data_IF_261747855293
#
_entry.id   IF_261747855293
#
_cell.length_a   1.000
_cell.length_b   1.000
_cell.length_c   1.000
_cell.angle_alpha   90.00
_cell.angle_beta   90.00
_cell.angle_gamma   90.00
#
_symmetry.space_group_name_H-M   'P 1'
#
loop_
_entity.id
_entity.type
_entity.pdbx_description
1 polymer ?
#
# COMPACT_ATOMS: atom_id res chain seq x y z
N UNK A 1 -26.70 11.89 27.79
CA UNK A 1 -25.39 11.72 27.83
C UNK A 1 -25.20 10.57 28.67
N UNK A 2 -26.05 10.18 29.47
CA UNK A 2 -25.99 9.59 30.76
C UNK A 2 -26.04 8.52 30.38
N UNK A 3 -26.98 7.59 29.71
CA UNK A 3 -28.18 6.20 29.30
C UNK A 3 -26.25 6.07 27.83
N UNK A 4 -26.04 7.25 27.54
CA UNK A 4 -25.26 6.65 26.39
C UNK A 4 -23.43 6.08 26.94
N UNK A 5 -23.19 6.99 27.81
CA UNK A 5 -21.90 6.42 28.69
C UNK A 5 -22.56 5.34 29.10
N UNK A 6 -23.36 4.70 30.11
CA UNK A 6 -23.58 3.35 30.67
C UNK A 6 -23.57 2.19 29.30
N UNK A 7 -24.22 2.45 28.28
CA UNK A 7 -24.18 1.47 27.45
C UNK A 7 -22.55 1.29 26.77
N UNK A 8 -21.65 2.46 26.50
CA UNK A 8 -20.45 2.12 26.23
C UNK A 8 -19.56 1.63 27.32
N UNK A 9 -19.81 1.64 28.31
CA UNK A 9 -19.17 1.18 29.79
C UNK A 9 -19.78 -0.97 29.91
N UNK A 10 -20.54 -0.82 29.36
CA UNK A 10 -21.61 -2.41 29.60
C UNK A 10 -20.64 -2.78 28.35
N UNK A 11 -20.39 -2.44 27.12
CA UNK A 11 -19.76 -3.14 26.21
C UNK A 11 -18.63 -2.95 26.30
N UNK A 12 -17.58 -2.00 26.77
CA UNK A 12 -16.50 -2.38 26.99
C UNK A 12 -16.20 -3.25 28.51
N UNK A 13 -17.30 -3.22 29.52
CA UNK A 13 -16.82 -4.52 30.27
C UNK A 13 -17.07 -5.71 29.51
N UNK A 14 -18.45 -6.29 29.11
CA UNK A 14 -18.30 -7.16 28.26
C UNK A 14 -17.24 -7.76 27.18
N UNK A 15 -16.57 -6.35 26.67
CA UNK A 15 -15.31 -7.30 25.88
C UNK A 15 -14.27 -7.61 26.50
N UNK A 16 -14.02 -6.90 27.49
CA UNK A 16 -12.92 -7.41 28.70
C UNK A 16 -13.47 -8.45 29.27
N UNK A 17 -14.50 -8.89 29.46
CA UNK A 17 -14.89 -10.19 30.22
C UNK A 17 -14.91 -11.33 28.94
N UNK A 18 -15.20 -11.14 28.35
CA UNK A 18 -14.68 -11.61 26.54
C UNK A 18 -13.25 -12.49 26.71
N UNK A 19 -12.11 -11.05 26.68
CA UNK A 19 -10.95 -11.27 25.84
C UNK A 19 -10.52 -12.05 27.79
N UNK A 20 -10.74 -12.17 28.54
CA UNK A 20 -10.15 -12.61 30.31
C UNK A 20 -10.87 -14.06 30.38
N UNK A 21 -12.00 -14.47 29.49
CA UNK A 21 -12.41 -15.65 29.16
C UNK A 21 -11.25 -16.41 28.55
N UNK A 22 -11.45 -15.58 27.54
CA UNK A 22 -10.40 -16.11 26.26
C UNK A 22 -8.73 -16.03 26.36
N UNK A 23 -8.29 -15.33 27.51
CA UNK A 23 -6.97 -15.44 28.19
C UNK A 23 -6.87 -16.62 29.08
N UNK A 24 -8.03 -17.36 29.90
CA UNK A 24 -8.09 -18.84 30.97
C UNK A 24 -8.43 -19.39 30.17
N UNK A 25 -9.03 -19.49 28.68
CA UNK A 25 -9.38 -21.14 27.89
C UNK A 25 -8.53 -21.25 27.45
N UNK A 26 -7.43 -20.24 26.77
CA UNK A 26 -5.96 -20.47 26.64
C UNK A 26 -4.79 -21.31 27.34
N UNK A 27 -5.22 -20.50 28.59
CA UNK A 27 -3.85 -21.07 29.73
C UNK A 27 -4.23 -22.26 30.55
N UNK A 28 -5.41 -22.92 30.32
CA UNK A 28 -6.18 -24.01 30.62
C UNK A 28 -6.16 -24.90 29.88
N UNK A 29 -6.17 -25.02 28.55
CA UNK A 29 -5.78 -26.01 27.05
C UNK A 29 -4.18 -25.96 27.38
N UNK A 30 -3.34 -26.66 27.64
CA UNK A 30 -2.14 -27.18 27.58
C UNK A 30 -1.56 -27.21 26.05
N UNK A 31 -0.94 -26.33 25.68
CA UNK A 31 0.04 -26.59 24.26
C UNK A 31 -0.70 -26.99 23.06
N UNK A 32 -1.75 -26.50 22.63
CA UNK A 32 -2.52 -27.16 21.35
C UNK A 32 -1.55 -26.71 20.27
N UNK A 33 -0.30 -26.87 20.05
CA UNK A 33 0.10 -26.85 18.69
C UNK A 33 -0.80 -27.35 17.45
N UNK A 34 -1.39 -26.94 16.94
CA UNK A 34 -2.06 -27.72 15.42
C UNK A 34 -1.12 -27.33 14.40
N UNK A 35 0.02 -26.52 14.39
CA UNK A 35 0.80 -26.61 13.23
C UNK A 35 1.75 -28.23 13.82
N UNK A 36 1.98 -28.85 12.51
CA UNK A 36 2.91 -29.27 12.28
C UNK A 36 4.14 -28.52 12.13
N UNK A 37 5.18 -28.96 12.96
CA UNK A 37 6.33 -28.50 12.81
C UNK A 37 7.18 -28.65 11.60
N UNK A 38 6.89 -29.31 10.28
CA UNK A 38 7.19 -29.69 9.30
C UNK A 38 7.28 -28.95 8.26
N UNK A 39 8.53 -28.30 7.58
CA UNK A 39 8.00 -27.48 6.75
C UNK A 39 7.65 -28.79 5.18
N UNK A 40 6.84 -27.72 4.47
CA UNK A 40 6.29 -28.59 3.36
C UNK A 40 6.89 -28.09 2.06
N UNK A 41 7.62 -28.52 1.51
CA UNK A 41 7.99 -27.89 -0.07
C UNK A 41 7.03 -28.63 -0.67
N UNK A 42 6.47 -28.08 -1.70
CA UNK A 42 5.80 -28.01 -3.19
C UNK A 42 6.09 -27.33 -4.65
N UNK A 43 6.59 -27.74 -5.49
CA UNK A 43 7.58 -27.47 -6.43
C UNK A 43 6.43 -27.63 -7.46
N UNK A 44 6.35 -26.50 -9.03
CA UNK A 44 5.29 -26.51 -10.04
C UNK A 44 6.22 -25.94 -10.99
N UNK A 45 6.12 -26.54 -12.40
CA UNK A 45 5.94 -25.72 -13.63
C UNK A 45 5.66 -24.30 -13.31
N UNK A 46 6.52 -23.62 -13.90
CA UNK A 46 5.71 -22.25 -14.01
C UNK A 46 5.19 -21.67 -14.73
N UNK A 47 4.14 -20.90 -14.66
CA UNK A 47 2.90 -21.02 -15.22
C UNK A 47 2.63 -19.07 -15.84
N UNK A 48 1.89 -18.91 -16.38
CA UNK A 48 1.37 -17.67 -16.76
C UNK A 48 0.53 -16.52 -15.68
N UNK A 49 0.36 -17.25 -14.76
CA UNK A 49 -0.12 -16.45 -13.58
C UNK A 49 -0.03 -17.68 -12.27
N UNK A 50 0.19 -16.65 -11.38
CA UNK A 50 0.50 -16.98 -9.79
C UNK A 50 -0.46 -16.35 -8.47
N UNK A 51 -1.35 -17.19 -7.88
CA UNK A 51 -2.41 -16.19 -7.21
C UNK A 51 -2.57 -16.80 -6.30
N UNK A 52 -1.87 -16.46 -4.99
CA UNK A 52 -1.39 -16.78 -3.69
C UNK A 52 -2.62 -16.48 -2.70
N UNK A 53 -3.43 -16.76 -1.89
CA UNK A 53 -4.24 -15.97 -0.84
C UNK A 53 -4.16 -17.03 0.50
N UNK A 54 -3.81 -15.90 0.99
CA UNK A 54 -3.79 -16.62 2.69
C UNK A 54 -4.24 -15.75 3.87
N UNK A 55 -4.68 -16.06 5.06
CA UNK A 55 -5.14 -15.65 6.19
C UNK A 55 -4.63 -15.10 7.31
N UNK A 56 -3.64 -15.53 7.60
CA UNK A 56 -3.04 -14.96 8.63
C UNK A 56 -0.97 -15.64 8.75
N UNK A 57 -0.72 -15.58 7.56
CA UNK A 57 0.70 -16.58 7.30
C UNK A 57 1.48 -15.32 6.60
N UNK A 58 2.01 -14.64 7.13
CA UNK A 58 3.39 -14.09 6.17
C UNK A 58 3.79 -14.59 5.59
N UNK A 59 3.75 -13.88 3.66
CA UNK A 59 3.89 -14.33 2.89
C UNK A 59 5.55 -13.57 2.17
N UNK A 60 6.06 -14.34 2.20
CA UNK A 60 7.53 -14.05 1.77
C UNK A 60 8.02 -14.40 0.17
N UNK A 61 7.99 -13.90 -0.55
CA UNK A 61 8.40 -13.73 -1.84
C UNK A 61 9.87 -13.45 -2.58
N UNK A 62 10.91 -13.91 -3.38
CA UNK A 62 11.79 -14.65 -3.15
C UNK A 62 12.42 -14.71 -4.77
N UNK A 63 12.99 -14.28 -5.41
CA UNK A 63 13.74 -15.43 -6.27
C UNK A 63 14.89 -16.37 -6.56
N UNK A 64 14.56 -17.36 -7.07
CA UNK A 64 15.03 -18.42 -6.87
C UNK A 64 16.32 -18.72 -8.13
N UNK A 65 17.13 -19.66 -7.82
CA UNK A 65 17.82 -20.09 -9.11
C UNK A 65 17.29 -21.38 -10.01
N UNK A 66 16.24 -22.01 -9.52
CA UNK A 66 15.71 -23.14 -10.31
C UNK A 66 14.71 -22.40 -11.26
N UNK A 67 13.92 -23.55 -12.11
CA UNK A 67 12.95 -23.22 -13.09
C UNK A 67 10.96 -23.32 -12.34
N UNK A 68 11.53 -23.76 -11.35
CA UNK A 68 10.35 -24.00 -10.96
C UNK A 68 9.38 -23.30 -9.77
N UNK A 69 8.47 -22.68 -9.65
CA UNK A 69 7.60 -22.18 -8.36
C UNK A 69 7.74 -22.94 -7.06
N UNK A 70 8.46 -22.85 -6.41
CA UNK A 70 8.28 -23.40 -4.58
C UNK A 70 7.41 -22.51 -3.67
N UNK A 71 6.95 -23.60 -3.17
CA UNK A 71 6.10 -23.03 -2.14
C UNK A 71 6.72 -23.86 -0.55
N UNK A 72 7.33 -23.23 -0.06
CA UNK A 72 8.02 -24.13 1.30
C UNK A 72 6.90 -23.24 2.09
N UNK A 73 5.82 -23.85 3.29
CA UNK A 73 4.90 -23.37 4.48
C UNK A 73 4.86 -24.52 5.72
N UNK A 74 4.03 -23.85 6.11
CA UNK A 74 3.82 -24.87 7.85
C UNK A 74 2.55 -25.71 7.43
N UNK A 75 2.45 -26.86 7.56
CA UNK A 75 1.49 -27.92 7.35
C UNK A 75 0.52 -27.70 8.69
N UNK A 76 -0.96 -27.01 8.88
CA UNK A 76 -1.43 -27.58 9.87
C UNK A 76 -2.22 -29.35 10.04
N UNK A 77 -2.31 -29.34 11.00
CA UNK A 77 -3.35 -30.51 10.99
C UNK A 77 -4.57 -30.65 10.49
N UNK A 78 -5.16 -29.63 11.03
CA UNK A 78 -6.91 -29.59 10.08
C UNK A 78 -6.84 -28.79 8.85
N UNK A 79 -6.05 -27.97 8.07
CA UNK A 79 -5.91 -26.84 7.42
C UNK A 79 -4.65 -27.15 6.67
N UNK A 80 -4.71 -28.42 5.61
CA UNK A 80 -3.87 -28.72 4.17
C UNK A 80 -4.31 -27.05 3.51
N UNK A 81 -2.87 -26.73 2.56
CA UNK A 81 -3.38 -25.78 1.53
C UNK A 81 -3.77 -26.55 0.40
N UNK A 82 -4.66 -25.85 -0.53
CA UNK A 82 -5.33 -26.27 -1.81
C UNK A 82 -4.84 -25.52 -2.80
N UNK A 83 -3.71 -26.51 -3.36
CA UNK A 83 -2.79 -26.17 -4.68
C UNK A 83 -3.14 -27.05 -5.79
N UNK A 84 -3.40 -26.11 -6.75
CA UNK A 84 -3.94 -26.31 -8.11
C UNK A 84 -3.11 -25.69 -9.26
N UNK A 85 -2.94 -26.11 -10.28
CA UNK A 85 -2.21 -25.57 -11.54
C UNK A 85 -2.77 -25.81 -12.94
N UNK A 86 -3.50 -25.35 -13.12
CA UNK A 86 -4.70 -25.88 -14.40
C UNK A 86 -4.48 -24.27 -15.39
N UNK A 87 -4.50 -24.68 -16.68
CA UNK A 87 -4.85 -23.67 -17.61
C UNK A 87 -3.80 -22.66 -17.62
N UNK A 88 -2.57 -23.08 -16.80
CA UNK A 88 -1.32 -21.97 -16.79
C UNK A 88 -1.19 -20.89 -15.35
N UNK A 89 -2.41 -21.59 -14.34
CA UNK A 89 -2.51 -20.62 -13.44
C UNK A 89 -1.84 -21.56 -12.19
N UNK A 90 -1.06 -20.84 -11.66
CA UNK A 90 -1.11 -21.72 -10.22
C UNK A 90 -1.49 -20.99 -9.03
N UNK A 91 -2.32 -21.76 -8.54
CA UNK A 91 -3.05 -21.19 -7.13
C UNK A 91 -3.05 -21.89 -5.83
N UNK A 92 -2.29 -20.77 -4.90
CA UNK A 92 -2.03 -21.49 -3.35
C UNK A 92 -2.82 -21.05 -2.54
N UNK A 93 -4.13 -21.70 -1.80
CA UNK A 93 -4.96 -21.28 -1.18
C UNK A 93 -4.65 -21.75 0.78
N UNK A 94 -4.08 -21.02 1.42
CA UNK A 94 -3.89 -21.72 2.46
C UNK A 94 -5.00 -20.81 3.41
N UNK A 95 -5.88 -21.79 4.70
CA UNK A 95 -6.55 -21.74 5.57
C UNK A 95 -8.40 -21.27 4.67
N UNK A 96 -9.16 -21.73 6.07
CA UNK A 96 -10.56 -21.17 5.38
C UNK A 96 -10.97 -19.68 6.25
N UNK A 97 -12.05 -19.16 5.24
CA UNK A 97 -12.80 -17.85 5.74
C UNK A 97 -13.09 -17.92 7.30
N UNK A 98 -12.33 -17.15 8.00
CA UNK A 98 -12.21 -16.79 9.64
C UNK A 98 -13.74 -17.27 10.16
N UNK A 99 -13.78 -18.17 11.12
CA UNK A 99 -14.68 -18.72 11.83
C UNK A 99 -14.66 -18.33 13.12
N UNK A 100 -15.54 -17.28 14.31
CA UNK A 100 -15.76 -17.27 15.34
C UNK A 100 -14.82 -17.89 16.67
N UNK A 101 -14.53 -19.16 15.98
CA UNK A 101 -14.16 -20.26 17.37
C UNK A 101 -12.56 -20.61 16.56
N UNK A 102 -11.79 -20.07 16.09
CA UNK A 102 -11.07 -20.56 15.58
C UNK A 102 -9.75 -19.57 16.26
N UNK A 103 -10.01 -19.20 17.52
CA UNK A 103 -9.10 -17.90 18.23
C UNK A 103 -7.85 -18.37 18.31
N UNK A 104 -7.51 -19.57 18.63
CA UNK A 104 -5.74 -20.11 18.20
C UNK A 104 -5.26 -19.88 17.23
N UNK A 105 -5.96 -19.42 16.19
CA UNK A 105 -4.53 -19.06 14.65
C UNK A 105 -4.61 -17.43 14.64
N UNK A 106 -4.96 -17.12 15.70
CA UNK A 106 -4.57 -15.27 15.76
C UNK A 106 -3.34 -15.22 16.29
N UNK A 107 -3.07 -16.13 17.70
CA UNK A 107 -1.69 -16.17 18.66
C UNK A 107 -0.51 -17.12 17.94
N UNK A 108 -0.65 -17.50 16.75
CA UNK A 108 0.29 -18.49 16.09
C UNK A 108 1.34 -17.26 15.00
N UNK A 109 2.02 -16.51 15.77
CA UNK A 109 2.81 -15.36 15.35
C UNK A 109 3.95 -15.79 14.44
N UNK A 110 4.00 -17.27 13.56
CA UNK A 110 5.18 -17.36 13.43
C UNK A 110 5.03 -18.46 11.70
N UNK A 111 4.00 -18.60 11.65
CA UNK A 111 3.82 -19.28 10.36
C UNK A 111 4.06 -18.23 9.32
N UNK A 112 4.89 -19.10 8.01
CA UNK A 112 5.46 -18.00 7.04
C UNK A 112 4.94 -19.01 5.48
N UNK A 113 4.74 -18.26 4.59
CA UNK A 113 4.62 -19.38 3.39
C UNK A 113 5.88 -18.55 2.89
N UNK A 114 7.17 -19.08 2.48
CA UNK A 114 7.83 -18.45 1.47
C UNK A 114 7.51 -19.22 0.34
N UNK A 115 6.85 -18.20 -0.81
CA UNK A 115 7.00 -18.30 -2.59
C UNK A 115 8.40 -17.76 -3.07
N UNK A 116 8.97 -19.00 -3.80
CA UNK A 116 10.01 -18.99 -5.06
C UNK A 116 9.78 -19.04 -5.82
N UNK A 117 10.11 -17.57 -6.72
CA UNK A 117 9.98 -17.53 -8.25
C UNK A 117 11.43 -17.91 -8.84
N UNK A 118 10.85 -19.06 -9.97
CA UNK A 118 12.19 -19.07 -11.06
C UNK A 118 12.67 -17.85 -11.65
N UNK A 119 13.78 -17.60 -11.92
CA UNK A 119 14.28 -16.11 -12.84
C UNK A 119 13.29 -16.10 -14.33
N UNK A 120 13.06 -17.05 -14.54
CA UNK A 120 12.48 -17.14 -15.54
C UNK A 120 10.87 -16.57 -15.68
N UNK A 121 10.43 -16.34 -14.50
CA UNK A 121 9.07 -16.20 -14.26
C UNK A 121 8.48 -14.71 -14.28
N UNK A 122 7.82 -14.74 -15.82
CA UNK A 122 7.21 -13.38 -16.40
C UNK A 122 5.64 -13.17 -16.52
N UNK A 123 5.46 -14.02 -15.72
CA UNK A 123 3.52 -13.88 -15.39
C UNK A 123 3.09 -13.00 -14.68
N UNK A 124 1.51 -12.91 -14.30
CA UNK A 124 0.73 -12.10 -13.65
C UNK A 124 1.13 -12.15 -11.70
N UNK A 125 1.47 -11.86 -10.90
CA UNK A 125 1.65 -12.16 -9.22
C UNK A 125 0.61 -11.38 -8.98
N UNK A 126 -0.43 -12.44 -8.13
CA UNK A 126 -1.44 -12.02 -7.00
C UNK A 126 -1.23 -12.33 -5.77
N UNK A 127 -1.24 -11.90 -4.85
CA UNK A 127 -1.62 -12.46 -3.33
C UNK A 127 -2.48 -11.65 -2.79
N UNK A 128 -3.46 -12.33 -2.20
CA UNK A 128 -4.11 -11.77 -1.08
C UNK A 128 -4.09 -12.41 0.04
N UNK A 129 -4.34 -11.22 1.21
CA UNK A 129 -3.88 -11.64 2.75
C UNK A 129 -4.75 -11.03 3.72
N UNK A 130 -5.11 -11.90 4.45
CA UNK A 130 -6.43 -11.19 5.67
C UNK A 130 -5.46 -10.59 6.65
N UNK A 131 -4.54 -11.50 7.74
CA UNK A 131 -4.19 -10.55 8.63
C UNK A 131 -2.58 -10.93 8.56
N UNK A 132 -1.77 -10.30 7.82
CA UNK A 132 -0.15 -10.39 7.91
C UNK A 132 0.78 -10.09 6.83
N UNK A 133 1.66 -10.20 7.18
CA UNK A 133 2.51 -9.06 5.95
C UNK A 133 3.25 -9.94 5.05
N UNK A 134 3.45 -9.33 3.44
CA UNK A 134 3.47 -9.64 2.10
C UNK A 134 5.39 -8.77 2.36
N UNK A 135 6.28 -9.61 1.92
CA UNK A 135 7.62 -9.09 2.07
C UNK A 135 8.25 -9.30 0.01
N UNK A 136 8.10 -8.92 -0.76
CA UNK A 136 8.22 -9.33 -1.89
C UNK A 136 9.60 -8.38 -2.65
N UNK A 137 10.73 -9.35 -2.73
CA UNK A 137 12.04 -9.41 -3.40
C UNK A 137 12.37 -9.65 -4.89
N UNK A 138 11.85 -9.01 -6.02
CA UNK A 138 11.87 -9.65 -7.04
C UNK A 138 12.62 -9.32 -7.66
N UNK A 139 13.81 -9.01 -6.91
CA UNK A 139 15.10 -8.63 -8.37
C UNK A 139 15.22 -9.76 -9.20
N UNK A 140 15.59 -8.76 -10.62
CA UNK A 140 16.23 -9.55 -11.85
C UNK A 140 14.75 -10.19 -12.20
N UNK A 141 13.46 -10.33 -11.91
CA UNK A 141 11.93 -10.18 -12.39
C UNK A 141 12.03 -9.37 -13.38
N UNK A 142 10.81 -9.32 -14.85
CA UNK A 142 10.24 -8.37 -15.22
C UNK A 142 9.02 -9.49 -15.29
N UNK A 143 7.87 -9.16 -14.36
CA UNK A 143 6.08 -9.40 -14.65
C UNK A 143 5.53 -8.64 -14.62
N UNK A 144 4.57 -9.37 -15.55
CA UNK A 144 3.51 -8.90 -16.39
C UNK A 144 2.40 -7.94 -15.68
N UNK A 145 2.11 -8.29 -14.40
CA UNK A 145 1.35 -7.47 -13.51
C UNK A 145 1.54 -8.08 -12.35
N UNK A 146 1.59 -6.99 -11.23
CA UNK A 146 1.43 -7.44 -9.76
C UNK A 146 0.45 -6.82 -8.90
N UNK A 147 -0.02 -7.67 -8.29
CA UNK A 147 -1.34 -7.28 -7.37
C UNK A 147 -1.17 -7.89 -5.81
N UNK A 148 -1.07 -6.75 -5.12
CA UNK A 148 -1.05 -7.07 -3.49
C UNK A 148 -2.22 -6.60 -2.88
N UNK A 149 -2.79 -7.68 -1.73
CA UNK A 149 -3.73 -7.13 -1.23
C UNK A 149 -3.90 -7.36 0.05
N UNK A 150 -3.69 -6.58 1.13
CA UNK A 150 -3.89 -7.12 2.55
C UNK A 150 -5.22 -6.15 3.54
N UNK A 151 -5.82 -6.92 4.21
CA UNK A 151 -7.01 -6.51 5.11
C UNK A 151 -6.10 -5.52 6.33
N UNK A 152 -5.12 -6.29 6.93
CA UNK A 152 -4.30 -6.29 7.80
C UNK A 152 -3.12 -6.56 8.18
N UNK A 153 -1.80 -5.88 7.88
CA UNK A 153 -0.52 -6.23 7.88
C UNK A 153 -0.19 -4.93 7.12
N UNK A 154 1.36 -5.67 6.08
CA UNK A 154 1.74 -4.40 5.54
C UNK A 154 2.47 -5.16 4.42
N UNK A 155 1.97 -4.26 3.20
CA UNK A 155 2.70 -4.51 1.89
C UNK A 155 4.47 -3.83 1.90
N UNK A 156 5.22 -4.99 1.56
CA UNK A 156 6.69 -4.26 0.75
C UNK A 156 7.02 -5.30 -0.06
N UNK A 157 7.41 -4.42 -0.87
CA UNK A 157 7.88 -5.09 -2.79
C UNK A 157 8.71 -3.98 -3.25
N UNK A 158 9.86 -4.57 -3.69
CA UNK A 158 11.05 -3.91 -4.45
C UNK A 158 12.00 -4.79 -5.37
N UNK A 159 12.42 -3.76 -6.04
CA UNK A 159 13.45 -4.22 -7.12
C UNK A 159 12.65 -5.13 -8.29
N UNK A 160 11.94 -4.46 -8.54
CA UNK A 160 10.62 -5.16 -9.68
C UNK A 160 10.40 -4.56 -11.22
N UNK A 161 10.58 -5.05 -12.21
CA UNK A 161 10.59 -4.25 -13.24
C UNK A 161 8.59 -4.79 -13.36
N UNK A 162 8.14 -4.35 -13.87
CA UNK A 162 6.23 -4.42 -14.62
C UNK A 162 6.34 -4.01 -15.61
N UNK A 163 5.53 -5.30 -16.64
CA UNK A 163 5.03 -4.82 -18.10
C UNK A 163 4.31 -4.15 -18.30
N UNK A 164 3.15 -4.25 -17.06
CA UNK A 164 1.60 -3.78 -17.12
C UNK A 164 1.05 -3.00 -15.79
N UNK A 165 0.20 -3.29 -14.91
CA UNK A 165 0.01 -2.36 -13.66
C UNK A 165 0.44 -3.11 -12.67
N UNK A 166 0.32 -2.11 -11.58
CA UNK A 166 0.46 -2.46 -10.48
C UNK A 166 -0.26 -2.14 -9.24
N UNK A 167 -0.78 -2.67 -8.31
CA UNK A 167 -2.13 -2.50 -7.64
C UNK A 167 -1.21 -2.62 -6.18
N UNK A 168 -1.75 -2.14 -4.85
CA UNK A 168 -0.78 -2.47 -3.55
C UNK A 168 -2.02 -2.26 -2.97
N UNK A 169 -2.80 -2.51 -2.13
CA UNK A 169 -3.97 -2.07 -1.71
C UNK A 169 -3.87 -2.90 0.30
N UNK A 170 -4.23 -1.82 0.92
CA UNK A 170 -4.10 -2.21 2.31
C UNK A 170 -4.99 -1.83 3.23
N UNK A 171 -5.67 -2.09 4.43
CA UNK A 171 -6.68 -1.65 4.68
C UNK A 171 -6.61 -0.92 6.00
N UNK A 172 -5.71 -1.61 7.06
CA UNK A 172 -4.97 -1.11 7.95
C UNK A 172 -3.91 -1.58 7.98
N UNK A 173 -2.42 -1.07 7.94
CA UNK A 173 -0.95 -0.86 8.03
C UNK A 173 -0.22 -0.40 7.28
N UNK A 174 0.80 -0.35 6.81
CA UNK A 174 1.52 0.15 5.55
C UNK A 174 1.65 -0.48 4.12
N UNK A 175 2.14 0.40 2.97
CA UNK A 175 2.50 0.26 1.70
C UNK A 175 3.77 0.29 1.34
N UNK A 176 4.71 0.07 1.53
CA UNK A 176 5.99 -0.20 1.22
C UNK A 176 6.57 -0.05 -0.32
N UNK A 177 7.06 0.57 -0.90
CA UNK A 177 7.31 -0.13 -2.62
C UNK A 177 8.64 0.89 -2.87
N UNK A 178 9.79 0.19 -3.07
CA UNK A 178 10.98 0.63 -3.46
C UNK A 178 11.31 0.24 -4.57
N UNK A 179 11.95 1.16 -5.43
CA UNK A 179 12.73 0.16 -6.84
C UNK A 179 11.96 -0.42 -8.01
N UNK A 180 10.89 0.22 -8.22
CA UNK A 180 9.91 -0.46 -9.23
C UNK A 180 10.19 0.53 -10.35
N UNK A 181 10.10 -0.06 -12.00
CA UNK A 181 10.07 -0.06 -12.88
C UNK A 181 8.64 -0.66 -13.87
N UNK A 182 7.68 0.14 -14.41
CA UNK A 182 6.10 0.14 -14.14
C UNK A 182 5.95 0.45 -15.87
N UNK A 183 6.03 -0.17 -16.70
CA UNK A 183 5.09 0.16 -17.69
C UNK A 183 3.84 0.74 -18.55
N UNK A 184 2.93 0.15 -16.95
CA UNK A 184 1.68 0.60 -16.61
C UNK A 184 1.58 1.79 -15.57
N UNK A 185 0.38 1.67 -15.18
CA UNK A 185 -0.27 2.55 -13.93
C UNK A 185 -0.02 1.60 -12.49
N UNK A 186 0.64 2.57 -11.41
CA UNK A 186 0.50 1.98 -10.38
C UNK A 186 -0.60 2.92 -9.33
N UNK A 187 -1.49 2.20 -8.90
CA UNK A 187 -2.13 2.12 -7.82
C UNK A 187 -2.26 1.97 -6.54
N UNK A 188 -1.69 2.66 -5.33
CA UNK A 188 -1.54 2.29 -4.03
C UNK A 188 -2.80 3.17 -2.90
N UNK A 189 -3.24 1.93 -2.35
CA UNK A 189 -4.47 2.64 -1.54
C UNK A 189 -4.44 2.00 -0.10
N UNK A 190 -4.34 2.49 0.58
CA UNK A 190 -5.00 2.64 2.39
C UNK A 190 -5.51 3.28 3.18
N UNK A 191 -6.11 2.43 3.88
CA UNK A 191 -7.40 3.14 5.12
C UNK A 191 -6.76 3.90 6.31
N UNK A 192 -5.91 2.70 7.03
CA UNK A 192 -4.81 3.96 8.23
C UNK A 192 -3.81 3.00 8.25
N UNK A 193 -2.38 3.89 8.14
CA UNK A 193 -1.12 3.75 8.37
C UNK A 193 -0.46 4.78 7.42
N UNK A 194 0.57 3.96 6.45
CA UNK A 194 1.30 5.03 5.94
C UNK A 194 1.64 4.29 4.63
N UNK A 195 1.75 4.74 3.64
CA UNK A 195 2.12 4.55 1.80
C UNK A 195 3.33 5.25 1.56
N UNK A 196 4.47 4.42 1.52
CA UNK A 196 5.67 5.36 1.27
C UNK A 196 6.30 4.46 -0.35
N UNK A 197 6.55 5.40 -1.24
CA UNK A 197 6.85 4.92 -2.59
C UNK A 197 7.63 5.74 -2.67
N UNK A 198 9.20 5.19 -3.14
CA UNK A 198 10.12 5.69 -3.10
C UNK A 198 11.15 5.06 -4.54
N UNK A 199 11.94 5.49 -5.23
CA UNK A 199 12.41 5.06 -6.57
C UNK A 199 11.53 4.73 -7.42
N UNK A 200 10.18 5.31 -8.25
CA UNK A 200 9.44 4.95 -9.16
C UNK A 200 9.54 5.18 -10.35
N UNK A 201 9.63 4.31 -11.09
CA UNK A 201 9.11 4.95 -12.78
C UNK A 201 8.39 4.40 -13.09
N UNK A 202 7.20 5.11 -13.81
CA UNK A 202 5.61 4.18 -14.07
C UNK A 202 5.41 5.30 -15.37
N UNK A 203 5.30 4.52 -16.52
CA UNK A 203 4.96 5.27 -18.27
C UNK A 203 3.61 5.51 -17.94
N UNK A 204 2.74 5.19 -17.44
CA UNK A 204 1.37 5.38 -17.04
C UNK A 204 1.23 6.70 -16.25
N UNK A 205 0.05 6.29 -15.06
CA UNK A 205 0.11 7.03 -14.59
C UNK A 205 0.12 6.79 -12.47
N UNK A 206 0.30 6.86 -11.61
CA UNK A 206 0.04 7.22 -10.21
C UNK A 206 -0.75 7.83 -9.51
N UNK A 207 -1.56 6.29 -9.00
CA UNK A 207 -2.66 6.98 -7.92
C UNK A 207 -2.46 6.58 -6.70
N UNK A 208 -2.33 7.27 -5.79
CA UNK A 208 -2.24 7.18 -4.48
C UNK A 208 -3.34 7.67 -3.43
N UNK A 209 -4.17 6.82 -2.53
CA UNK A 209 -4.98 6.91 -1.88
C UNK A 209 -4.88 6.66 -0.34
N UNK A 210 -4.98 7.89 0.90
CA UNK A 210 -5.15 7.42 2.29
C UNK A 210 -6.16 7.96 2.88
N UNK A 211 -6.39 7.13 3.73
CA UNK A 211 -7.57 8.05 4.51
C UNK A 211 -7.11 8.55 5.68
N UNK A 212 -6.39 7.74 6.44
CA UNK A 212 -5.86 8.11 7.99
C UNK A 212 -4.03 7.52 7.67
N UNK A 213 -3.68 8.57 7.73
CA UNK A 213 -2.00 8.18 7.88
C UNK A 213 -0.92 9.42 7.25
N UNK A 214 0.29 8.67 6.70
CA UNK A 214 1.10 9.70 6.44
C UNK A 214 1.45 9.14 4.41
N UNK A 215 1.23 10.06 3.85
CA UNK A 215 1.82 9.61 2.35
C UNK A 215 2.98 10.05 2.19
N UNK A 216 4.24 9.32 1.56
CA UNK A 216 4.80 10.11 1.16
C UNK A 216 5.47 9.22 0.24
N UNK A 217 6.39 10.08 -0.87
CA UNK A 217 6.24 9.93 -2.72
C UNK A 217 8.10 10.15 -2.56
N UNK A 218 8.87 9.79 -2.71
CA UNK A 218 10.51 10.26 -2.43
C UNK A 218 11.02 9.88 -4.12
N UNK A 219 11.05 10.18 -4.68
CA UNK A 219 11.49 10.49 -6.40
C UNK A 219 10.78 9.70 -7.03
N UNK A 220 9.38 9.90 -7.26
CA UNK A 220 8.69 9.22 -8.48
C UNK A 220 8.59 10.05 -9.60
N UNK A 221 8.51 9.25 -10.66
CA UNK A 221 8.29 9.71 -12.18
C UNK A 221 7.26 9.38 -13.09
N UNK A 222 6.48 10.07 -13.25
CA UNK A 222 4.80 9.41 -14.09
C UNK A 222 4.62 10.43 -14.81
N UNK A 223 3.31 9.99 -16.05
CA UNK A 223 2.63 10.59 -16.54
C UNK A 223 1.60 11.81 -15.74
N UNK A 224 1.03 11.28 -15.05
CA UNK A 224 -0.08 12.22 -14.21
C UNK A 224 0.35 11.23 -12.58
N UNK A 225 0.77 12.27 -11.94
CA UNK A 225 0.37 12.35 -10.48
C UNK A 225 -0.66 12.53 -9.74
N UNK A 226 -1.41 11.50 -8.36
CA UNK A 226 -2.73 12.13 -8.13
C UNK A 226 -2.57 11.48 -6.78
N UNK A 227 -2.37 12.81 -5.78
CA UNK A 227 -2.79 11.79 -4.06
C UNK A 227 -3.70 12.68 -3.41
N UNK A 228 -4.72 11.60 -2.58
CA UNK A 228 -5.91 11.59 -2.06
C UNK A 228 -5.32 11.32 -0.64
N UNK A 229 -5.25 12.48 0.31
CA UNK A 229 -5.39 12.31 1.85
C UNK A 229 -5.98 12.56 2.63
N UNK A 230 -6.98 11.97 3.42
CA UNK A 230 -8.10 12.81 4.12
C UNK A 230 -7.87 13.56 5.63
N UNK A 231 -6.97 12.39 6.33
CA UNK A 231 -6.06 12.85 7.26
C UNK A 231 -5.05 12.54 7.58
N UNK A 232 -3.86 13.37 7.85
CA UNK A 232 -2.27 13.34 7.82
C UNK A 232 -1.29 13.91 6.85
N UNK A 233 -0.06 13.26 7.02
CA UNK A 233 0.88 14.46 6.43
C UNK A 233 0.74 13.60 5.17
N UNK A 234 1.33 14.85 4.37
CA UNK A 234 1.75 14.27 2.50
C UNK A 234 2.92 14.87 2.14
N UNK A 235 3.70 13.97 2.01
CA UNK A 235 5.54 14.65 1.20
C UNK A 235 5.44 13.80 0.11
N UNK A 236 5.65 14.89 -1.23
CA UNK A 236 5.84 14.80 -2.23
C UNK A 236 7.01 15.01 -3.09
N UNK A 237 8.13 14.31 -3.57
CA UNK A 237 8.99 14.74 -4.43
C UNK A 237 8.65 13.79 -5.69
N UNK A 238 8.49 14.36 -6.92
CA UNK A 238 8.19 13.95 -7.99
C UNK A 238 8.47 14.55 -9.33
N UNK A 239 8.54 13.91 -10.68
CA UNK A 239 8.74 14.63 -11.46
C UNK A 239 7.39 14.48 -12.74
N UNK A 240 6.61 14.52 -12.92
CA UNK A 240 5.27 14.56 -13.93
C UNK A 240 4.56 15.14 -14.89
N UNK A 241 4.02 14.89 -15.69
CA UNK A 241 3.24 16.35 -16.53
C UNK A 241 2.26 17.19 -15.88
N UNK A 242 1.64 16.27 -14.82
CA UNK A 242 0.20 16.76 -14.35
C UNK A 242 0.16 16.38 -12.66
N UNK A 243 0.56 17.46 -11.60
CA UNK A 243 0.20 16.98 -10.34
C UNK A 243 -1.38 17.47 -9.46
N UNK A 244 -1.55 16.31 -9.08
CA UNK A 244 -3.05 16.69 -8.32
C UNK A 244 -3.00 16.14 -7.10
N UNK A 245 -2.61 16.88 -5.97
CA UNK A 245 -2.56 16.71 -4.41
C UNK A 245 -4.47 17.12 -3.73
N UNK A 246 -4.91 16.00 -3.35
CA UNK A 246 -6.09 16.57 -2.41
C UNK A 246 -5.77 16.30 -0.66
N UNK A 247 -5.90 16.83 0.01
CA UNK A 247 -5.59 16.59 1.34
C UNK A 247 -6.81 17.64 2.27
N UNK A 248 -7.63 16.87 3.43
CA UNK A 248 -8.84 17.46 3.68
C UNK A 248 -7.83 18.09 5.42
N UNK A 249 -6.97 17.04 6.12
CA UNK A 249 -6.16 17.62 6.92
C UNK A 249 -5.27 17.19 7.39
N UNK A 250 -4.40 18.40 7.55
CA UNK A 250 -2.73 17.64 7.69
C UNK A 250 -2.02 18.35 6.82
N UNK A 251 -0.58 18.94 7.10
CA UNK A 251 0.31 19.25 6.10
C UNK A 251 0.57 18.62 4.98
N UNK A 252 0.68 19.56 4.12
CA UNK A 252 1.24 19.13 2.56
C UNK A 252 2.64 19.93 2.08
N UNK A 253 3.36 19.05 1.70
CA UNK A 253 4.75 19.49 1.41
C UNK A 253 5.10 19.05 -0.48
N UNK A 254 5.27 19.81 -1.16
CA UNK A 254 5.60 18.99 -2.23
C UNK A 254 6.58 19.77 -3.51
N UNK A 255 7.06 19.08 -4.03
CA UNK A 255 8.24 19.13 -4.69
C UNK A 255 7.89 18.52 -6.30
N UNK A 256 7.91 19.49 -7.13
CA UNK A 256 7.72 18.93 -8.42
C UNK A 256 8.30 19.32 -9.91
N UNK A 257 8.77 18.48 -10.53
CA UNK A 257 9.48 18.77 -11.73
C UNK A 257 9.12 18.78 -13.05
N UNK A 258 9.00 19.23 -14.04
CA UNK A 258 8.46 19.46 -15.35
C UNK A 258 6.70 19.37 -15.52
N UNK A 259 6.58 20.16 -14.27
CA UNK A 259 5.27 19.73 -14.37
C UNK A 259 4.53 20.78 -14.95
N UNK A 260 3.59 20.77 -16.14
CA UNK A 260 2.68 21.78 -16.94
C UNK A 260 1.44 22.03 -16.32
N UNK A 261 0.55 21.38 -15.05
CA UNK A 261 -0.58 21.20 -14.55
C UNK A 261 -0.24 20.79 -13.42
N UNK A 262 -0.27 21.81 -12.06
CA UNK A 262 -0.39 21.58 -11.08
C UNK A 262 -1.51 21.98 -9.94
N UNK A 263 -2.30 20.87 -9.88
CA UNK A 263 -3.39 20.91 -8.77
C UNK A 263 -3.25 20.86 -7.22
N UNK A 264 -3.31 21.71 -6.03
CA UNK A 264 -2.89 21.23 -4.67
C UNK A 264 -4.54 21.77 -4.10
N UNK A 265 -4.90 21.05 -3.35
CA UNK A 265 -5.87 21.72 -2.84
C UNK A 265 -6.03 20.76 -0.80
N UNK A 266 -6.04 21.78 -0.38
CA UNK A 266 -6.06 21.38 1.32
C UNK A 266 -7.70 21.92 2.05
N UNK A 267 -8.09 21.32 2.70
CA UNK A 267 -9.00 21.99 3.91
C UNK A 267 -8.41 22.58 4.85
N UNK A 268 -7.85 21.87 5.76
CA UNK A 268 -7.31 22.54 6.71
C UNK A 268 -5.95 21.82 6.68
N UNK A 269 -4.35 22.67 7.14
CA UNK A 269 -3.55 22.83 6.82
C UNK A 269 -2.87 23.49 6.20
N UNK A 270 -1.36 23.61 6.11
CA UNK A 270 -0.12 24.24 5.29
C UNK A 270 -0.09 24.13 3.97
N UNK A 271 0.41 24.37 2.88
CA UNK A 271 0.88 24.04 1.99
C UNK A 271 2.51 24.79 1.57
N UNK A 272 3.62 23.38 1.69
CA UNK A 272 4.33 24.11 1.27
C UNK A 272 5.13 23.19 -0.08
N UNK A 273 5.45 24.28 -1.21
CA UNK A 273 5.56 23.69 -2.17
C UNK A 273 7.30 24.49 -2.72
N UNK A 274 7.50 23.61 -3.87
CA UNK A 274 8.73 23.79 -4.87
C UNK A 274 8.34 23.05 -5.77
N UNK A 275 8.53 24.36 -7.01
CA UNK A 275 7.86 24.01 -8.12
C UNK A 275 9.37 24.37 -9.17
N UNK A 276 9.90 23.21 -9.68
CA UNK A 276 10.86 23.53 -11.08
C UNK A 276 10.87 24.73 -12.02
N UNK A 277 11.52 25.35 -12.16
CA UNK A 277 11.27 26.49 -13.32
C UNK A 277 10.55 27.94 -13.21
N UNK A 278 10.44 28.67 -14.24
CA UNK A 278 10.42 30.09 -13.55
C UNK A 278 8.55 30.23 -13.22
N UNK A 279 8.32 30.94 -12.03
CA UNK A 279 7.63 31.50 -12.13
C UNK A 279 6.31 31.94 -13.34
N UNK A 280 7.04 32.66 -14.00
CA UNK A 280 6.56 34.01 -15.31
C UNK A 280 6.42 32.76 -16.07
N UNK A 281 6.77 31.48 -16.46
CA UNK A 281 5.93 30.40 -17.06
C UNK A 281 4.61 29.54 -16.86
N UNK A 282 4.19 29.82 -15.69
CA UNK A 282 2.72 29.43 -15.49
C UNK A 282 2.06 30.79 -15.25
N UNK A 283 0.61 30.09 -15.55
CA UNK A 283 -0.69 30.65 -15.20
C UNK A 283 -1.26 30.24 -13.47
N UNK A 284 -1.29 31.24 -13.07
CA UNK A 284 -1.38 31.08 -11.47
C UNK A 284 -2.85 31.50 -11.03
N UNK A 285 -3.24 30.61 -10.44
CA UNK A 285 -4.80 31.47 -9.22
C UNK A 285 -4.09 30.66 -7.93
N UNK A 286 -5.13 30.77 -6.53
CA UNK A 286 -4.76 30.80 -5.23
C UNK A 286 -6.42 30.97 -4.77
N UNK A 287 -6.15 30.16 -3.64
CA UNK A 287 -7.66 30.87 -2.91
C UNK A 287 -7.42 30.21 -1.52
N UNK A 288 -7.98 31.01 -0.56
CA UNK A 288 -7.00 30.93 1.10
C UNK A 288 -8.27 31.61 1.70
N UNK A 289 -8.91 30.96 2.49
CA UNK A 289 -10.09 31.70 2.88
C UNK A 289 -9.52 32.27 4.68
N UNK A 290 -8.47 31.50 5.41
CA UNK A 290 -8.10 32.04 6.59
C UNK A 290 -6.72 31.46 6.50
N UNK A 291 -5.79 32.40 5.93
CA UNK A 291 -3.98 32.60 6.07
C UNK A 291 -3.10 33.04 4.96
N UNK A 292 -2.14 32.97 4.48
CA UNK A 292 -1.39 33.90 4.19
C UNK A 292 -0.82 32.74 2.54
N UNK A 293 -0.82 33.86 1.74
CA UNK A 293 -0.25 33.20 0.31
C UNK A 293 0.55 33.78 -0.16
N UNK A 294 2.28 33.70 -0.26
CA UNK A 294 3.25 33.97 -1.54
C UNK A 294 3.28 34.17 -2.81
N UNK A 295 2.02 33.54 -3.31
CA UNK A 295 2.23 33.39 -4.63
C UNK A 295 1.10 34.75 -5.22
N UNK A 296 1.44 35.51 -6.50
CA UNK A 296 0.91 36.37 -7.20
C UNK A 296 -0.31 35.67 -8.01
N UNK A 297 -1.03 36.20 -8.56
CA UNK A 297 -1.90 35.77 -9.17
C UNK A 297 -1.56 36.09 -10.77
N UNK A 298 -0.97 35.36 -11.64
CA UNK A 298 -0.62 35.63 -13.40
C UNK A 298 -1.77 34.73 -14.13
N UNK A 299 -2.81 35.60 -14.93
CA UNK A 299 -3.29 35.43 -16.43
C UNK A 299 -2.97 35.35 -17.18
N UNK A 300 -1.70 34.88 -18.18
CA UNK A 300 -1.68 35.26 -19.33
C UNK A 300 -1.21 34.47 -20.31
N UNK A 301 -2.09 33.56 -20.32
CA UNK A 301 -2.87 32.02 -20.80
C UNK A 301 -1.04 31.76 -21.94
N UNK A 302 -0.32 31.25 -20.71
CA UNK A 302 1.06 30.65 -20.78
C UNK A 302 1.01 29.17 -21.59
N UNK A 303 -0.64 28.69 -20.91
CA UNK A 303 -0.66 27.11 -21.42
C UNK A 303 0.05 25.82 -19.93
N UNK A 304 0.58 26.41 -18.90
CA UNK A 304 0.98 26.16 -17.83
C UNK A 304 0.35 26.82 -16.60
N UNK A 305 -0.24 25.70 -15.69
CA UNK A 305 -1.47 26.24 -14.63
C UNK A 305 -1.07 25.48 -13.42
N UNK A 306 -0.93 26.55 -12.30
CA UNK A 306 -1.45 26.50 -11.23
C UNK A 306 -2.33 27.02 -10.44
N UNK A 307 -2.90 25.77 -9.82
CA UNK A 307 -4.02 25.73 -8.35
C UNK A 307 -3.61 25.48 -7.35
N UNK A 308 -3.36 26.15 -6.55
CA UNK A 308 -3.34 26.04 -5.11
C UNK A 308 -4.36 26.56 -4.25
N UNK A 309 -4.83 26.16 -3.20
CA UNK A 309 -5.88 26.19 -2.27
C UNK A 309 -6.33 25.71 -1.19
N UNK A 310 -6.48 26.39 0.25
CA UNK A 310 -6.61 25.99 1.61
C UNK A 310 -7.73 26.93 2.19
N UNK A 311 -8.63 26.24 2.94
CA UNK A 311 -9.58 26.84 3.36
C UNK A 311 -8.85 27.62 5.02
N UNK A 312 -8.25 26.49 5.20
CA UNK A 312 -7.28 27.42 6.92
C UNK A 312 -5.75 26.57 6.74
N UNK A 313 -5.31 27.47 6.62
CA UNK A 313 -3.29 27.30 6.38
C UNK A 313 -3.13 28.13 5.83
N UNK A 314 -1.73 28.24 5.57
CA UNK A 314 -0.77 29.53 4.60
C UNK A 314 -0.13 28.60 3.85
N UNK A 315 -0.53 29.00 2.60
CA UNK A 315 0.98 28.77 1.49
C UNK A 315 1.64 29.52 1.04
N UNK A 316 3.07 28.44 0.76
CA UNK A 316 4.26 29.07 0.78
C UNK A 316 4.90 28.08 -0.12
N UNK A 317 5.10 28.56 -1.37
CA UNK A 317 5.57 28.11 -2.87
C UNK A 317 6.83 29.14 -3.24
N UNK A 318 8.02 27.95 -3.78
CA UNK A 318 8.93 28.31 -4.18
C UNK A 318 9.24 27.99 -5.68
N UNK A 319 9.95 28.37 -6.39
CA UNK A 319 10.29 27.98 -7.59
C UNK A 319 12.01 27.71 -7.55
N UNK A 320 12.43 26.95 -8.30
CA UNK A 320 14.04 26.61 -8.51
C UNK A 320 13.99 26.86 -10.24
N UNK A 321 15.31 27.02 -10.16
CA UNK A 321 15.62 27.23 -12.07
C UNK A 321 16.45 26.13 -12.18
#
# INVERSE_FOLDING_TARGET
MKNFIIVLCVILAVGITIGIIGIIVTATRGDVSDVDKTVKTESYASGEKLSVKCFTDDVKVVVGNGDEVVFEYYEYKNHKPEITHENGVISFRLGKKFSFFDINRIFHKNAKLTVTLPKEFNGELEIQDGTSDIDADLSSLTIEKLIFDVSTGSIAVKNAKVGGDVSLTCTTGAVLACNLEINGSLHAEESTGAIELADITATGNVEVKSTTGTVKLANVTAENITTTCTTGKTNVDVDCKALSIKSTTGETSFKVKNATNIKVTATTGDIDGTIGGSMWDYDIDYSVTTGKCNLPRIDKNLGKTIYISTTTGDIDVAFTD
#
